data_IF_855685910509
#
_entry.id   IF_855685910509
#
_cell.length_a   1.000
_cell.length_b   1.000
_cell.length_c   1.000
_cell.angle_alpha   90.00
_cell.angle_beta   90.00
_cell.angle_gamma   90.00
#
_symmetry.space_group_name_H-M   'P 1'
#
loop_
_entity.id
_entity.type
_entity.pdbx_description
1 polymer ?
#
# COMPACT_ATOMS: atom_id res chain seq x y z
N UNK A 1 19.41 -20.16 -84.14
CA UNK A 1 18.62 -21.02 -84.32
C UNK A 1 17.66 -21.21 -83.08
N UNK A 2 16.41 -20.74 -83.30
CA UNK A 2 15.12 -21.33 -82.34
C UNK A 2 15.21 -20.91 -81.09
N UNK A 3 13.94 -20.35 -80.57
CA UNK A 3 12.62 -19.90 -80.57
C UNK A 3 12.21 -19.78 -78.71
N UNK A 4 11.39 -19.40 -78.55
CA UNK A 4 10.43 -19.11 -77.32
C UNK A 4 10.55 -19.84 -76.17
N UNK A 5 10.27 -19.11 -75.04
CA UNK A 5 8.69 -19.19 -74.71
C UNK A 5 8.93 -17.97 -72.90
N UNK A 6 7.60 -17.57 -73.25
CA UNK A 6 7.31 -16.66 -71.71
C UNK A 6 7.29 -16.73 -70.28
N UNK A 7 7.66 -16.46 -69.48
CA UNK A 7 7.13 -16.20 -68.20
C UNK A 7 7.52 -14.90 -67.37
N UNK A 8 6.73 -14.31 -67.01
CA UNK A 8 6.65 -12.75 -66.34
C UNK A 8 6.53 -12.79 -65.00
N UNK A 9 7.10 -11.60 -64.22
CA UNK A 9 7.23 -11.63 -63.20
C UNK A 9 6.54 -10.83 -62.52
N UNK A 10 6.19 -11.32 -60.84
CA UNK A 10 4.73 -10.69 -60.15
C UNK A 10 5.45 -10.27 -59.08
N UNK A 11 6.22 -9.54 -58.27
CA UNK A 11 6.42 -8.84 -57.13
C UNK A 11 5.28 -8.03 -56.41
N UNK A 12 4.72 -8.31 -55.04
CA UNK A 12 4.00 -7.54 -54.51
C UNK A 12 3.26 -6.12 -54.08
N UNK A 13 2.07 -6.43 -53.60
CA UNK A 13 1.09 -5.79 -52.25
C UNK A 13 0.24 -4.18 -53.30
N UNK A 14 -0.41 -3.69 -52.48
CA UNK A 14 -1.28 -4.02 -51.35
C UNK A 14 -2.61 -3.81 -51.57
N UNK A 15 -3.71 -4.21 -50.82
CA UNK A 15 -5.24 -4.15 -50.52
C UNK A 15 -5.76 -3.74 -49.77
N UNK A 16 -5.98 -2.98 -48.93
CA UNK A 16 -7.27 -2.34 -47.85
C UNK A 16 -9.04 -1.90 -48.45
N UNK A 17 -9.75 -2.39 -47.78
CA UNK A 17 -11.32 -2.37 -47.35
C UNK A 17 -11.70 -1.78 -48.46
N UNK A 18 -12.76 -2.65 -49.16
CA UNK A 18 -14.18 -1.82 -49.21
C UNK A 18 -15.55 -2.67 -48.83
N UNK A 19 -16.94 -1.98 -48.26
CA UNK A 19 -17.92 -2.15 -47.69
C UNK A 19 -18.40 -2.68 -48.64
N UNK A 20 -19.52 -4.03 -48.26
CA UNK A 20 -21.26 -3.77 -49.06
C UNK A 20 -22.15 -4.70 -47.81
N UNK A 21 -22.65 -4.20 -47.26
CA UNK A 21 -24.33 -4.71 -46.64
C UNK A 21 -24.73 -6.03 -47.04
N UNK A 22 -24.95 -6.43 -46.07
CA UNK A 22 -26.94 -7.08 -45.60
C UNK A 22 -27.11 -8.75 -46.47
N UNK A 23 -26.77 -9.41 -45.84
CA UNK A 23 -28.19 -10.40 -46.17
C UNK A 23 -28.51 -11.65 -45.14
N UNK A 24 -29.68 -11.35 -44.57
CA UNK A 24 -29.82 -12.72 -44.07
C UNK A 24 -30.14 -14.04 -44.50
N UNK A 25 -29.39 -14.67 -43.58
CA UNK A 25 -28.76 -16.11 -43.69
C UNK A 25 -29.65 -17.26 -42.11
N UNK A 26 -30.89 -17.95 -43.08
CA UNK A 26 -31.31 -18.65 -42.12
C UNK A 26 -31.05 -18.94 -41.45
N UNK A 27 -31.57 -19.65 -39.81
CA UNK A 27 -30.82 -20.31 -38.96
C UNK A 27 -30.70 -22.02 -40.03
N UNK A 28 -29.53 -22.47 -40.08
CA UNK A 28 -29.09 -23.75 -40.55
C UNK A 28 -28.95 -24.58 -38.80
N UNK A 29 -29.85 -25.45 -38.72
CA UNK A 29 -29.94 -26.37 -37.53
C UNK A 29 -28.34 -26.75 -37.24
N UNK A 30 -27.52 -26.57 -36.28
CA UNK A 30 -26.07 -27.17 -35.81
C UNK A 30 -26.74 -28.39 -35.65
N UNK A 31 -26.33 -29.67 -35.98
CA UNK A 31 -26.42 -31.15 -35.57
C UNK A 31 -25.83 -30.96 -34.43
N UNK A 32 -26.44 -31.76 -33.39
CA UNK A 32 -26.22 -31.82 -31.61
C UNK A 32 -24.40 -32.71 -31.35
N UNK A 33 -23.79 -31.97 -31.15
CA UNK A 33 -22.52 -32.83 -30.88
C UNK A 33 -22.82 -34.13 -29.88
N UNK A 34 -22.67 -35.16 -30.05
CA UNK A 34 -22.86 -36.52 -29.56
C UNK A 34 -22.35 -36.16 -27.94
N UNK A 35 -23.34 -36.04 -27.24
CA UNK A 35 -22.87 -35.93 -25.67
C UNK A 35 -21.87 -37.07 -24.86
N UNK A 36 -21.54 -37.00 -24.09
CA UNK A 36 -20.37 -38.36 -23.31
C UNK A 36 -21.35 -39.22 -22.91
N UNK A 37 -21.02 -40.41 -22.50
CA UNK A 37 -21.63 -41.34 -21.54
C UNK A 37 -22.16 -41.03 -20.31
N UNK A 38 -20.98 -40.03 -19.57
CA UNK A 38 -21.11 -39.36 -18.52
C UNK A 38 -22.06 -38.21 -18.36
N UNK A 39 -22.61 -37.89 -19.88
CA UNK A 39 -23.32 -36.46 -19.32
C UNK A 39 -24.88 -37.06 -19.94
N UNK A 40 -24.90 -38.45 -19.93
CA UNK A 40 -26.11 -38.85 -19.96
C UNK A 40 -26.46 -40.02 -18.96
N UNK A 41 -25.26 -40.31 -17.81
CA UNK A 41 -25.70 -40.53 -16.70
C UNK A 41 -25.99 -39.41 -15.91
N UNK A 42 -25.88 -38.30 -15.83
CA UNK A 42 -25.79 -37.62 -14.98
C UNK A 42 -27.34 -36.68 -15.43
N UNK A 43 -27.58 -36.66 -16.77
CA UNK A 43 -28.90 -36.29 -17.20
C UNK A 43 -29.97 -37.55 -16.69
N UNK A 44 -29.34 -38.40 -16.49
CA UNK A 44 -30.97 -39.80 -15.95
C UNK A 44 -30.55 -39.42 -14.43
N UNK A 45 -29.44 -39.15 -13.96
CA UNK A 45 -29.38 -38.88 -12.71
C UNK A 45 -29.97 -37.67 -12.22
N UNK A 46 -29.95 -36.47 -13.05
CA UNK A 46 -31.03 -35.33 -12.78
C UNK A 46 -32.48 -35.20 -12.95
N UNK A 47 -32.79 -36.38 -13.55
CA UNK A 47 -34.51 -36.57 -14.01
C UNK A 47 -35.02 -37.47 -12.53
N UNK A 48 -34.09 -38.43 -12.46
CA UNK A 48 -34.31 -39.47 -11.22
C UNK A 48 -34.30 -38.33 -9.76
N UNK A 49 -33.79 -37.91 -9.76
CA UNK A 49 -33.83 -36.27 -8.50
C UNK A 49 -34.90 -35.18 -9.00
N UNK A 50 -35.23 -34.86 -9.72
CA UNK A 50 -36.59 -34.43 -10.03
C UNK A 50 -37.84 -34.86 -10.14
N UNK A 51 -37.90 -36.03 -10.36
CA UNK A 51 -38.63 -37.24 -10.74
C UNK A 51 -39.15 -37.41 -8.99
N UNK A 52 -38.21 -37.68 -8.05
CA UNK A 52 -38.16 -37.70 -6.49
C UNK A 52 -38.71 -36.25 -5.74
N UNK A 53 -38.14 -35.26 -6.03
CA UNK A 53 -39.15 -34.00 -6.04
C UNK A 53 -40.01 -33.67 -6.10
N UNK A 54 -40.49 -33.93 -7.58
CA UNK A 54 -41.83 -33.85 -7.84
C UNK A 54 -42.78 -34.86 -6.99
N UNK A 55 -42.85 -35.97 -6.49
CA UNK A 55 -43.41 -37.19 -5.94
C UNK A 55 -43.40 -36.94 -4.18
N UNK A 56 -42.52 -36.19 -3.72
CA UNK A 56 -42.60 -35.49 -2.38
C UNK A 56 -43.25 -34.36 -2.58
N UNK A 57 -43.17 -33.00 -3.32
CA UNK A 57 -44.19 -32.28 -3.31
C UNK A 57 -45.39 -32.64 -3.68
N UNK A 58 -45.60 -33.73 -4.35
CA UNK A 58 -46.89 -34.24 -4.77
C UNK A 58 -47.51 -34.64 -3.52
N UNK A 59 -46.56 -35.34 -2.14
CA UNK A 59 -47.28 -35.90 -1.49
C UNK A 59 -47.60 -35.08 -0.08
N UNK A 60 -46.71 -33.81 -0.33
CA UNK A 60 -46.72 -32.60 0.30
C UNK A 60 -48.46 -31.82 0.28
N UNK A 61 -48.50 -31.61 -1.36
CA UNK A 61 -49.80 -31.13 -1.41
C UNK A 61 -51.23 -32.11 -1.66
N UNK A 62 -50.78 -33.45 -1.38
CA UNK A 62 -51.80 -34.16 -0.78
C UNK A 62 -52.29 -34.34 0.56
N UNK A 63 -51.25 -33.49 1.32
CA UNK A 63 -51.24 -33.40 2.93
C UNK A 63 -51.91 -32.58 3.17
N UNK A 64 -52.33 -30.96 1.79
CA UNK A 64 -52.53 -29.86 2.33
C UNK A 64 -51.65 -28.62 2.31
N UNK A 65 -50.12 -29.23 2.35
CA UNK A 65 -49.60 -28.17 2.76
C UNK A 65 -48.85 -27.37 1.66
N UNK A 66 -48.91 -26.01 1.93
CA UNK A 66 -48.69 -25.31 0.49
C UNK A 66 -46.68 -25.37 0.55
N UNK A 67 -46.09 -25.13 -0.68
CA UNK A 67 -45.23 -25.18 -1.07
C UNK A 67 -44.39 -24.38 -0.37
N UNK A 68 -44.91 -22.73 0.05
CA UNK A 68 -43.76 -22.40 1.27
C UNK A 68 -43.86 -22.84 2.68
N UNK A 69 -45.12 -23.11 2.96
CA UNK A 69 -44.93 -23.57 4.64
C UNK A 69 -44.34 -25.26 5.15
N UNK A 70 -43.56 -25.19 6.45
CA UNK A 70 -42.63 -25.29 7.24
C UNK A 70 -43.35 -26.96 7.39
N UNK A 71 -43.00 -28.19 7.45
CA UNK A 71 -43.67 -29.04 7.54
C UNK A 71 -44.13 -29.49 8.99
N UNK A 72 -45.33 -28.85 10.02
CA UNK A 72 -45.51 -29.08 11.39
C UNK A 72 -44.88 -30.30 12.03
N UNK A 73 -44.70 -31.19 10.81
CA UNK A 73 -43.97 -32.94 11.44
C UNK A 73 -42.90 -33.23 11.46
N UNK A 74 -41.78 -32.03 10.46
CA UNK A 74 -40.53 -32.39 10.36
C UNK A 74 -40.02 -32.45 11.50
N UNK A 75 -39.60 -33.09 12.92
CA UNK A 75 -38.90 -32.79 14.09
C UNK A 75 -37.72 -33.06 13.47
N UNK A 76 -37.17 -31.64 13.00
CA UNK A 76 -35.80 -31.63 13.48
C UNK A 76 -35.00 -31.54 14.35
N UNK A 77 -34.56 -32.87 14.74
CA UNK A 77 -33.52 -33.40 15.78
C UNK A 77 -32.38 -32.81 16.13
N UNK A 78 -32.28 -32.07 17.32
CA UNK A 78 -31.28 -30.71 17.28
C UNK A 78 -30.04 -31.73 17.01
N UNK A 79 -29.06 -31.61 16.33
CA UNK A 79 -27.66 -31.95 16.57
C UNK A 79 -26.34 -32.30 17.90
N UNK A 80 -26.95 -33.46 18.39
CA UNK A 80 -26.76 -33.75 19.83
C UNK A 80 -25.39 -33.70 19.64
N UNK A 81 -24.32 -33.58 18.84
CA UNK A 81 -22.77 -33.51 19.26
C UNK A 81 -22.47 -32.75 17.95
N UNK A 82 -22.46 -31.41 18.27
CA UNK A 82 -21.57 -30.49 17.40
C UNK A 82 -19.87 -31.02 17.44
N UNK A 83 -19.19 -30.63 16.64
CA UNK A 83 -18.24 -31.26 16.19
C UNK A 83 -16.90 -30.88 17.32
N UNK A 84 -17.20 -29.65 18.21
CA UNK A 84 -16.14 -29.56 19.34
C UNK A 84 -16.47 -30.74 20.38
N UNK A 85 -17.85 -31.38 20.38
CA UNK A 85 -17.55 -32.08 21.24
C UNK A 85 -17.07 -33.81 21.14
N UNK A 86 -16.47 -34.03 19.90
CA UNK A 86 -15.83 -35.81 19.70
C UNK A 86 -14.76 -35.41 20.40
N UNK A 87 -14.79 -36.61 21.23
CA UNK A 87 -13.08 -36.50 21.81
C UNK A 87 -12.19 -37.01 21.33
N UNK A 88 -12.73 -37.69 20.17
CA UNK A 88 -11.62 -38.74 19.29
C UNK A 88 -11.41 -37.21 18.08
N UNK A 89 -9.78 -36.96 18.32
CA UNK A 89 -8.96 -35.71 17.38
C UNK A 89 -9.10 -36.44 16.10
N UNK A 90 -8.94 -37.80 16.08
CA UNK A 90 -9.14 -37.93 14.58
C UNK A 90 -10.55 -38.06 13.68
N UNK A 91 -11.61 -38.42 14.57
CA UNK A 91 -12.92 -38.39 14.34
C UNK A 91 -12.99 -37.05 13.99
N UNK A 92 -13.16 -35.54 14.97
CA UNK A 92 -13.44 -34.49 14.88
C UNK A 92 -12.24 -34.22 13.94
N UNK A 93 -11.46 -34.46 13.41
CA UNK A 93 -10.49 -33.64 11.98
C UNK A 93 -11.05 -33.91 11.01
N UNK A 94 -11.23 -35.27 10.66
CA UNK A 94 -12.29 -35.54 9.35
C UNK A 94 -13.26 -35.18 9.09
N UNK A 95 -14.02 -34.84 10.47
CA UNK A 95 -15.36 -34.09 10.38
C UNK A 95 -15.24 -32.43 10.06
N UNK A 96 -14.20 -32.19 10.55
CA UNK A 96 -14.05 -30.48 10.46
C UNK A 96 -13.42 -30.46 9.16
N UNK A 97 -12.67 -31.17 8.52
CA UNK A 97 -12.30 -31.04 7.15
C UNK A 97 -13.38 -31.23 6.11
N UNK A 98 -14.39 -32.40 6.51
CA UNK A 98 -15.48 -32.37 5.32
C UNK A 98 -16.17 -30.97 5.29
N UNK A 99 -16.92 -30.59 6.90
CA UNK A 99 -17.26 -29.27 7.21
C UNK A 99 -17.05 -28.25 6.35
N UNK A 100 -15.78 -27.78 6.23
CA UNK A 100 -15.05 -26.64 5.55
C UNK A 100 -15.06 -27.07 4.28
N UNK A 101 -15.12 -28.42 3.65
CA UNK A 101 -15.11 -28.30 2.27
C UNK A 101 -16.09 -28.24 2.05
N UNK A 102 -17.54 -28.75 2.63
CA UNK A 102 -19.40 -28.35 2.48
C UNK A 102 -19.48 -26.52 2.39
N UNK A 103 -18.69 -26.40 3.17
CA UNK A 103 -18.72 -24.75 3.47
C UNK A 103 -17.91 -23.72 2.07
N UNK A 104 -16.67 -24.43 1.53
CA UNK A 104 -16.37 -23.72 0.07
C UNK A 104 -17.45 -24.00 -0.62
N UNK A 105 -17.87 -25.19 -0.88
CA UNK A 105 -18.89 -25.54 -2.30
C UNK A 105 -19.79 -24.70 -2.13
N UNK A 106 -20.26 -24.23 -0.82
CA UNK A 106 -21.69 -23.62 -0.86
C UNK A 106 -21.18 -22.03 -0.78
N UNK A 107 -19.67 -21.45 -0.25
CA UNK A 107 -19.92 -19.78 -0.70
C UNK A 107 -19.50 -19.89 -2.13
N UNK A 108 -18.82 -21.06 -2.68
CA UNK A 108 -18.91 -20.61 -4.52
C UNK A 108 -20.08 -20.61 -4.82
N UNK A 109 -20.83 -21.48 -4.66
CA UNK A 109 -22.37 -21.81 -4.73
C UNK A 109 -22.88 -20.23 -4.54
N UNK A 110 -23.27 -19.28 -4.05
CA UNK A 110 -23.55 -18.31 -3.21
C UNK A 110 -22.87 -17.13 -4.17
N UNK A 111 -21.59 -17.16 -4.42
CA UNK A 111 -20.73 -16.06 -4.89
C UNK A 111 -21.32 -16.22 -6.22
N UNK A 112 -21.64 -17.61 -7.04
CA UNK A 112 -22.23 -17.30 -8.63
C UNK A 112 -23.70 -16.95 -8.37
N UNK A 113 -24.40 -17.51 -7.44
CA UNK A 113 -25.77 -16.88 -7.69
C UNK A 113 -25.61 -15.18 -7.50
N UNK A 114 -25.19 -14.44 -6.42
CA UNK A 114 -24.99 -12.96 -6.25
C UNK A 114 -24.23 -12.61 -7.64
N UNK A 115 -23.49 -13.10 -8.51
CA UNK A 115 -23.10 -12.75 -9.73
C UNK A 115 -24.08 -12.65 -10.79
N UNK A 116 -24.77 -13.70 -10.97
CA UNK A 116 -26.28 -14.23 -11.90
C UNK A 116 -27.36 -13.07 -11.53
N UNK A 117 -27.43 -12.54 -10.62
CA UNK A 117 -28.08 -11.22 -9.68
C UNK A 117 -27.47 -10.24 -9.55
N UNK A 118 -26.53 -9.72 -9.93
CA UNK A 118 -25.54 -8.61 -10.24
C UNK A 118 -25.69 -7.66 -9.14
N UNK A 119 -25.64 -8.51 -7.58
CA UNK A 119 -25.83 -7.97 -6.25
C UNK A 119 -23.93 -7.49 -5.90
N UNK A 120 -23.61 -6.31 -5.58
CA UNK A 120 -22.10 -6.34 -5.72
C UNK A 120 -21.77 -6.94 -4.20
N UNK A 121 -21.00 -7.53 -4.19
CA UNK A 121 -20.04 -7.89 -2.85
C UNK A 121 -20.00 -6.83 -1.45
N UNK A 122 -20.51 -7.43 -0.47
CA UNK A 122 -20.10 -6.85 0.73
C UNK A 122 -18.73 -6.08 1.03
N UNK A 123 -18.31 -5.09 1.35
CA UNK A 123 -17.20 -4.37 1.40
C UNK A 123 -16.54 -5.25 2.72
N UNK A 124 -15.28 -5.91 2.12
CA UNK A 124 -13.90 -6.30 2.96
C UNK A 124 -13.86 -5.63 4.44
N UNK A 125 -13.99 -6.61 5.09
CA UNK A 125 -13.52 -5.53 6.71
C UNK A 125 -12.21 -5.70 6.71
N UNK A 126 -11.24 -4.46 5.94
CA UNK A 126 -9.61 -4.51 6.35
C UNK A 126 -9.87 -3.79 7.46
N UNK A 127 -8.06 -3.48 7.85
CA UNK A 127 -7.75 -2.78 9.23
C UNK A 127 -8.06 -1.42 8.43
N UNK A 128 -7.71 -1.18 7.61
CA UNK A 128 -7.92 0.61 7.34
C UNK A 128 -9.70 0.59 7.12
N UNK A 129 -10.44 -0.30 6.60
CA UNK A 129 -12.21 0.14 6.67
C UNK A 129 -12.68 0.27 8.04
N UNK A 130 -11.62 -0.54 8.73
CA UNK A 130 -12.36 -0.68 10.51
C UNK A 130 -11.05 0.50 11.28
N UNK A 131 -10.36 1.34 10.68
CA UNK A 131 -10.07 2.22 11.37
C UNK A 131 -10.34 2.94 12.39
N UNK A 132 -10.27 3.11 14.18
CA UNK A 132 -10.92 3.89 14.59
C UNK A 132 -10.56 5.49 14.17
N UNK A 133 -11.61 6.30 13.97
CA UNK A 133 -11.77 7.68 13.76
C UNK A 133 -11.09 8.25 14.36
N UNK A 134 -9.92 9.22 13.98
CA UNK A 134 -9.47 9.97 14.84
C UNK A 134 -10.11 11.46 15.25
N UNK A 135 -10.02 11.95 16.17
CA UNK A 135 -10.80 13.98 15.82
C UNK A 135 -9.86 14.54 15.35
N UNK A 136 -8.34 14.39 15.22
CA UNK A 136 -7.51 15.04 14.62
C UNK A 136 -7.32 14.63 12.84
N UNK A 137 -8.38 13.96 12.25
CA UNK A 137 -7.84 13.45 11.14
C UNK A 137 -7.93 14.08 10.28
N UNK A 138 -7.39 15.19 9.22
CA UNK A 138 -8.04 15.45 8.49
C UNK A 138 -8.37 15.22 6.95
N UNK A 139 -9.61 15.32 6.47
CA UNK A 139 -10.05 14.77 5.48
C UNK A 139 -10.32 15.43 4.40
N UNK A 140 -9.95 16.80 4.49
CA UNK A 140 -9.75 17.62 3.25
C UNK A 140 -9.68 19.04 3.33
N UNK A 141 -8.18 19.25 3.35
CA UNK A 141 -7.61 20.36 3.91
C UNK A 141 -8.71 21.79 3.14
N UNK A 142 -9.62 21.69 1.87
CA UNK A 142 -10.19 22.86 1.66
C UNK A 142 -11.65 23.21 2.81
N UNK A 143 -11.90 22.49 3.58
CA UNK A 143 -13.26 22.66 4.41
C UNK A 143 -13.22 23.90 5.28
N UNK A 144 -14.11 24.54 5.02
CA UNK A 144 -14.42 25.45 5.90
C UNK A 144 -14.27 25.09 7.43
N UNK A 145 -14.57 23.65 8.06
CA UNK A 145 -14.74 23.59 9.07
C UNK A 145 -12.95 23.56 9.79
N UNK A 146 -11.75 23.69 8.93
CA UNK A 146 -10.82 23.72 8.94
C UNK A 146 -9.80 25.01 8.88
N UNK A 147 -10.10 26.27 9.01
CA UNK A 147 -9.63 27.44 9.16
C UNK A 147 -8.82 27.60 10.65
N UNK A 148 -8.96 26.91 11.21
CA UNK A 148 -7.47 26.46 12.53
C UNK A 148 -6.54 25.51 11.86
N UNK A 149 -6.73 24.66 11.22
CA UNK A 149 -5.26 23.71 10.77
C UNK A 149 -4.79 24.59 9.61
N UNK A 150 -5.67 25.28 9.02
CA UNK A 150 -4.36 26.32 7.70
C UNK A 150 -3.66 27.61 8.95
N UNK A 151 -4.49 28.07 9.84
CA UNK A 151 -4.28 28.99 10.49
C UNK A 151 -2.21 28.05 11.18
N UNK A 152 -2.78 27.09 11.41
CA UNK A 152 -1.53 26.48 12.08
C UNK A 152 -0.67 26.38 11.15
N UNK A 153 -1.05 25.30 9.89
CA UNK A 153 0.17 25.54 8.67
C UNK A 153 0.68 26.88 8.08
N UNK A 154 0.02 27.96 8.64
CA UNK A 154 0.83 28.98 8.32
C UNK A 154 1.67 29.83 8.78
N UNK A 155 1.41 29.18 10.23
CA UNK A 155 2.18 30.10 11.10
C UNK A 155 3.34 28.85 11.71
N UNK A 156 3.30 27.66 11.47
CA UNK A 156 4.27 26.96 11.92
C UNK A 156 6.31 27.04 11.89
N UNK A 157 6.95 26.26 12.06
CA UNK A 157 8.16 26.20 12.02
C UNK A 157 8.43 26.00 10.55
N UNK A 158 7.87 25.53 9.95
CA UNK A 158 8.54 25.43 8.33
C UNK A 158 7.38 26.22 7.30
N UNK A 159 6.95 27.71 7.93
CA UNK A 159 6.43 28.32 6.67
C UNK A 159 6.96 29.13 5.67
N UNK A 160 8.52 29.54 6.45
CA UNK A 160 9.16 29.90 5.74
C UNK A 160 10.16 29.24 4.11
N UNK A 161 9.80 27.84 4.16
CA UNK A 161 10.50 26.88 3.92
C UNK A 161 8.79 26.71 2.43
N UNK A 162 8.14 27.01 3.23
CA UNK A 162 6.61 26.71 2.68
C UNK A 162 6.57 27.66 1.42
N UNK A 163 6.87 28.93 2.05
CA UNK A 163 6.91 30.28 1.14
C UNK A 163 7.96 30.12 0.30
N UNK A 164 8.73 29.55 0.13
CA UNK A 164 10.43 29.17 -0.35
C UNK A 164 11.06 30.85 0.02
N UNK A 165 10.89 31.07 0.89
CA UNK A 165 12.17 32.06 0.98
C UNK A 165 13.27 31.80 1.25
N UNK A 166 13.81 30.58 1.22
CA UNK A 166 15.48 30.29 1.74
C UNK A 166 15.11 29.19 0.77
N UNK A 167 16.69 28.51 0.33
CA UNK A 167 16.87 26.94 0.16
C UNK A 167 17.02 26.05 1.51
N UNK A 168 16.64 24.78 1.53
CA UNK A 168 17.26 23.83 2.29
C UNK A 168 18.12 23.55 2.21
N UNK A 169 19.27 23.41 3.10
CA UNK A 169 20.77 23.00 3.60
C UNK A 169 20.46 22.10 4.82
N UNK A 170 20.79 21.05 4.79
CA UNK A 170 20.81 19.81 5.36
C UNK A 170 22.01 19.32 5.60
N UNK A 171 22.34 19.03 7.02
CA UNK A 171 23.38 18.37 8.16
C UNK A 171 23.25 16.92 7.90
N UNK A 172 23.85 16.45 7.66
CA UNK A 172 24.13 14.52 7.86
C UNK A 172 25.11 14.27 9.03
N UNK A 173 24.52 14.27 10.02
CA UNK A 173 25.69 13.73 10.91
C UNK A 173 25.75 12.17 11.74
N UNK A 174 27.01 11.57 12.85
CA UNK A 174 26.34 10.38 13.20
C UNK A 174 26.78 10.11 14.49
N UNK A 175 26.24 8.99 15.18
CA UNK A 175 27.03 8.56 16.68
C UNK A 175 28.51 8.75 16.44
N UNK A 176 29.05 8.76 17.70
CA UNK A 176 30.80 9.39 17.62
C UNK A 176 31.60 8.08 16.24
N UNK A 177 31.16 7.24 16.42
CA UNK A 177 31.98 6.39 15.63
C UNK A 177 31.07 5.10 14.64
N UNK A 178 30.60 6.32 13.68
CA UNK A 178 29.92 4.98 12.78
C UNK A 178 30.26 3.74 11.74
N UNK A 179 30.02 2.83 11.86
CA UNK A 179 29.68 1.77 11.01
C UNK A 179 29.83 1.69 9.60
N UNK A 180 30.35 0.53 8.67
CA UNK A 180 30.41 1.06 7.06
C UNK A 180 28.73 1.29 6.71
N UNK A 181 27.99 0.15 7.61
CA UNK A 181 26.72 0.47 7.11
C UNK A 181 26.00 1.62 7.11
N UNK A 182 26.15 2.15 7.88
CA UNK A 182 25.86 3.35 8.65
C UNK A 182 26.51 4.61 7.83
N UNK A 183 27.72 4.21 7.65
CA UNK A 183 28.12 5.39 6.72
C UNK A 183 28.01 5.30 4.91
N UNK A 184 27.33 4.30 4.44
CA UNK A 184 27.10 3.45 3.52
C UNK A 184 25.69 4.79 3.50
N UNK A 185 24.50 4.20 4.24
CA UNK A 185 23.62 4.96 4.34
C UNK A 185 23.36 6.61 4.27
N UNK A 186 24.29 6.87 5.27
CA UNK A 186 24.06 8.20 4.66
C UNK A 186 24.45 8.77 4.13
N UNK A 187 25.82 8.45 3.07
CA UNK A 187 26.37 8.60 1.62
C UNK A 187 25.08 8.57 0.54
N UNK A 188 24.26 7.56 0.32
CA UNK A 188 22.94 7.65 -0.02
C UNK A 188 22.26 8.51 0.30
N UNK A 189 21.70 8.94 1.73
CA UNK A 189 21.02 10.50 1.80
C UNK A 189 21.55 11.31 1.53
N UNK A 190 22.85 11.42 0.88
CA UNK A 190 22.88 12.66 0.55
C UNK A 190 23.31 12.82 -1.34
N UNK A 191 23.30 11.69 -1.67
CA UNK A 191 22.95 11.60 -2.43
C UNK A 191 21.61 11.91 -3.47
N UNK A 192 20.73 11.86 -2.27
CA UNK A 192 19.26 11.68 -2.42
C UNK A 192 18.54 13.34 -2.27
N UNK A 193 18.58 13.73 -0.83
CA UNK A 193 18.83 14.68 -0.64
C UNK A 193 19.18 15.86 -0.96
N UNK A 194 18.88 17.11 -2.12
CA UNK A 194 19.75 18.45 -2.47
C UNK A 194 20.40 19.19 -1.33
N UNK A 195 21.77 19.87 -1.66
CA UNK A 195 22.05 20.85 -0.74
C UNK A 195 22.57 19.68 0.43
N UNK A 196 23.19 19.01 0.91
CA UNK A 196 23.11 17.90 1.75
C UNK A 196 24.76 17.84 1.83
N UNK A 197 25.71 18.46 3.12
CA UNK A 197 26.79 17.71 3.66
C UNK A 197 26.78 17.12 4.84
N UNK A 198 28.07 16.14 4.50
CA UNK A 198 28.35 14.91 5.74
C UNK A 198 29.37 15.20 6.59
N UNK A 199 28.91 15.19 8.05
CA UNK A 199 30.16 16.04 8.72
C UNK A 199 30.37 14.79 9.58
N UNK A 200 31.48 14.34 10.70
CA UNK A 200 31.65 13.69 11.50
C UNK A 200 31.99 14.35 13.11
N UNK A 201 31.05 14.12 13.62
CA UNK A 201 30.92 14.54 15.45
C UNK A 201 31.84 14.68 16.14
N UNK A 202 32.86 13.37 15.57
CA UNK A 202 34.23 13.52 16.87
C UNK A 202 34.01 13.68 18.19
N UNK A 203 33.14 12.96 19.07
CA UNK A 203 32.32 12.91 20.16
C UNK A 203 32.09 14.60 20.80
N UNK A 204 31.51 15.58 19.87
CA UNK A 204 31.06 16.40 20.09
C UNK A 204 30.01 16.14 20.60
N UNK A 205 29.16 17.32 22.15
CA UNK A 205 27.64 16.91 22.08
C UNK A 205 26.72 17.89 20.83
N UNK A 206 25.57 16.58 20.80
CA UNK A 206 24.51 17.07 20.03
C UNK A 206 23.97 18.81 19.84
N UNK A 207 24.24 19.35 21.20
CA UNK A 207 23.76 21.20 21.33
C UNK A 207 24.93 21.56 20.90
N UNK A 208 26.24 21.75 20.97
CA UNK A 208 27.22 22.53 19.95
C UNK A 208 27.36 22.46 19.09
N UNK A 209 27.25 21.10 18.21
CA UNK A 209 26.51 20.82 16.91
C UNK A 209 25.53 21.63 16.44
N UNK A 210 24.62 21.56 17.04
CA UNK A 210 23.38 22.54 16.51
C UNK A 210 23.75 23.86 16.91
N UNK A 211 24.37 24.84 17.76
CA UNK A 211 25.02 26.02 17.51
C UNK A 211 25.83 25.89 16.45
N UNK A 212 26.67 25.36 16.39
CA UNK A 212 27.72 25.49 14.79
C UNK A 212 26.64 25.21 13.89
N UNK A 213 25.59 24.23 13.62
CA UNK A 213 25.20 24.30 12.28
C UNK A 213 24.54 25.47 12.41
N UNK A 214 23.47 26.18 13.50
CA UNK A 214 22.53 27.60 12.82
C UNK A 214 24.00 28.93 12.81
N UNK A 215 25.04 28.53 13.14
CA UNK A 215 25.87 29.35 12.52
C UNK A 215 26.68 29.59 11.07
N UNK A 216 26.47 28.44 10.64
CA UNK A 216 26.69 27.85 9.36
C UNK A 216 25.35 28.34 8.10
N UNK A 217 24.80 28.72 8.39
CA UNK A 217 23.34 29.07 8.40
C UNK A 217 22.55 27.32 7.46
N UNK A 218 22.91 26.37 8.52
CA UNK A 218 21.66 25.02 8.06
C UNK A 218 20.54 24.80 8.59
N UNK A 219 19.75 24.57 7.53
CA UNK A 219 18.08 24.32 7.95
C UNK A 219 18.12 23.63 9.01
N UNK A 220 18.53 21.88 8.43
CA UNK A 220 18.36 20.92 8.75
C UNK A 220 19.02 20.43 9.41
N UNK A 221 19.31 19.35 10.45
CA UNK A 221 20.13 18.27 11.07
C UNK A 221 19.90 16.63 11.25
N UNK A 222 20.11 16.04 10.45
CA UNK A 222 19.62 14.66 10.32
C UNK A 222 21.21 13.96 11.30
N UNK A 223 20.68 13.20 12.26
CA UNK A 223 21.52 12.53 13.03
C UNK A 223 21.25 11.04 12.85
N UNK A 224 22.38 10.11 12.55
CA UNK A 224 22.02 9.05 11.99
C UNK A 224 22.31 8.06 13.06
N UNK A 225 21.71 6.91 14.03
CA UNK A 225 22.15 5.94 14.89
C UNK A 225 22.31 4.88 14.61
N UNK A 226 23.45 4.34 15.26
CA UNK A 226 23.38 2.62 14.92
C UNK A 226 23.58 1.78 16.48
N UNK A 227 23.00 0.79 15.50
CA UNK A 227 22.65 -0.78 16.87
C UNK A 227 23.51 -1.46 15.96
N UNK A 228 24.23 -2.40 16.80
CA UNK A 228 24.64 -3.92 16.45
C UNK A 228 24.80 -3.79 14.53
N UNK A 229 25.76 -2.49 14.53
CA UNK A 229 26.35 -2.45 13.28
C UNK A 229 25.21 -2.36 11.73
N UNK A 230 24.36 -1.47 12.49
CA UNK A 230 23.03 -1.26 11.41
C UNK A 230 22.61 -0.01 11.97
N UNK A 231 22.09 0.57 10.66
CA UNK A 231 21.00 1.85 10.99
C UNK A 231 19.84 1.54 11.44
N UNK A 232 19.74 2.11 12.84
CA UNK A 232 18.47 1.87 13.97
C UNK A 232 17.76 3.34 14.23
N UNK A 233 18.34 3.89 14.57
CA UNK A 233 18.02 5.32 14.18
C UNK A 233 18.04 6.85 13.69
N UNK A 234 16.71 7.72 13.57
CA UNK A 234 16.93 8.78 12.54
C UNK A 234 16.62 9.90 13.63
N UNK A 235 17.61 10.80 14.06
CA UNK A 235 16.91 12.50 14.62
C UNK A 235 17.26 13.13 13.44
N UNK A 236 15.47 14.01 13.35
CA UNK A 236 15.57 15.18 12.09
C UNK A 236 15.44 15.97 13.36
N UNK A 237 16.38 17.38 12.93
CA UNK A 237 15.96 18.53 14.00
C UNK A 237 16.28 20.01 13.01
N UNK A 238 14.85 20.60 13.29
CA UNK A 238 14.94 21.50 12.10
C UNK A 238 15.22 22.73 13.20
N UNK A 239 16.48 23.55 12.25
CA UNK A 239 16.67 24.86 12.66
C UNK A 239 16.33 26.55 12.58
N UNK A 240 16.20 27.23 12.87
CA UNK A 240 17.25 27.38 14.64
C UNK A 240 16.32 26.78 15.97
N UNK A 241 15.35 26.79 15.83
CA UNK A 241 13.94 26.65 16.83
C UNK A 241 13.24 25.70 17.04
N UNK A 242 13.78 24.93 15.37
CA UNK A 242 12.41 24.27 14.93
C UNK A 242 12.52 22.84 15.84
N UNK A 243 11.05 22.32 15.46
CA UNK A 243 11.04 20.30 16.15
C UNK A 243 11.81 19.99 16.01
N UNK A 244 11.94 18.34 17.43
CA UNK A 244 13.07 17.30 16.41
C UNK A 244 12.16 16.48 16.88
N UNK A 245 11.89 15.27 15.77
CA UNK A 245 11.52 14.46 15.33
C UNK A 245 12.48 13.40 15.32
N UNK A 246 12.35 11.84 16.44
CA UNK A 246 13.17 10.90 16.66
C UNK A 246 12.29 10.01 15.79
N UNK A 247 13.22 9.07 15.11
CA UNK A 247 12.34 7.96 14.20
C UNK A 247 13.28 6.73 14.33
N UNK A 248 12.75 5.63 14.56
CA UNK A 248 13.10 4.41 14.17
C UNK A 248 13.04 3.66 12.84
N UNK A 249 14.52 3.37 12.50
CA UNK A 249 14.56 3.03 11.14
C UNK A 249 14.50 1.07 11.46
N UNK A 250 14.05 0.67 10.41
CA UNK A 250 14.04 -0.23 10.54
C UNK A 250 13.67 -1.29 8.91
N UNK A 251 13.93 -1.91 8.41
CA UNK A 251 14.07 -2.74 6.91
C UNK A 251 15.25 -2.21 6.12
N UNK A 252 16.12 -1.58 6.53
CA UNK A 252 17.49 -1.00 5.71
C UNK A 252 17.82 -2.49 4.94
N UNK A 253 17.56 -1.44 3.13
CA UNK A 253 18.41 -2.13 2.28
C UNK A 253 18.82 -1.17 1.70
N UNK A 254 20.41 -1.72 1.29
CA UNK A 254 21.53 -1.02 0.62
C UNK A 254 21.07 -1.07 -0.69
N UNK A 255 21.86 -0.21 -1.56
CA UNK A 255 22.43 -0.51 -2.97
C UNK A 255 22.72 -2.14 -3.12
N UNK A 256 23.36 -2.69 -2.70
CA UNK A 256 23.89 -4.42 -3.07
C UNK A 256 23.05 -4.95 -2.52
N UNK A 257 21.75 -4.73 -1.93
CA UNK A 257 20.75 -5.66 -1.45
C UNK A 257 20.09 -5.45 -2.78
N UNK A 258 19.68 -4.18 -3.30
CA UNK A 258 18.63 -3.92 -4.24
C UNK A 258 19.35 -4.42 -5.27
N UNK A 259 20.86 -4.90 -5.71
CA UNK A 259 21.30 -4.54 -7.05
C UNK A 259 21.52 -3.92 -7.96
N UNK A 260 21.36 -2.62 -7.18
CA UNK A 260 21.64 -1.24 -7.99
C UNK A 260 22.94 -0.51 -7.60
N UNK A 261 23.41 0.27 -8.66
CA UNK A 261 24.41 1.18 -8.06
C UNK A 261 24.27 2.73 -7.76
N UNK A 262 25.08 3.07 -7.08
CA UNK A 262 24.72 4.59 -6.72
C UNK A 262 24.83 5.77 -7.86
N UNK A 263 26.14 4.87 -8.97
CA UNK A 263 25.86 5.72 -10.14
C UNK A 263 24.62 6.30 -10.75
N UNK A 264 23.56 5.69 -10.79
CA UNK A 264 22.24 5.50 -11.02
C UNK A 264 21.49 6.37 -10.72
N UNK A 265 21.77 7.36 -9.00
CA UNK A 265 21.47 8.55 -8.51
C UNK A 265 22.15 9.30 -9.71
N UNK A 266 21.57 10.21 -10.33
CA UNK A 266 21.46 11.24 -11.27
C UNK A 266 21.42 12.80 -10.07
N UNK A 267 22.08 13.77 -10.63
CA UNK A 267 21.94 15.11 -9.73
C UNK A 267 21.06 15.50 -9.44
N UNK A 268 19.67 15.55 -10.45
CA UNK A 268 18.76 16.36 -10.55
C UNK A 268 17.80 16.35 -9.39
N UNK A 269 17.23 17.61 -8.61
CA UNK A 269 16.27 17.45 -7.58
C UNK A 269 14.99 16.49 -8.06
N UNK A 270 14.52 15.60 -6.95
CA UNK A 270 13.90 14.81 -7.24
C UNK A 270 12.40 15.41 -6.80
N UNK A 271 11.36 15.14 -7.35
CA UNK A 271 9.69 15.13 -6.70
C UNK A 271 9.70 14.54 -5.04
N UNK A 272 8.63 15.04 -4.49
CA UNK A 272 8.42 14.47 -2.65
C UNK A 272 7.55 13.99 -2.96
N UNK A 273 6.84 13.34 -2.69
CA UNK A 273 5.71 12.53 -2.94
C UNK A 273 5.39 12.04 -1.70
N UNK A 274 4.33 12.58 -0.69
CA UNK A 274 3.98 12.44 0.88
C UNK A 274 2.38 11.93 1.02
N UNK A 275 2.39 10.66 1.21
CA UNK A 275 1.04 9.97 1.20
C UNK A 275 0.93 9.62 2.26
N UNK A 276 -1.06 9.52 2.78
CA UNK A 276 -1.40 9.44 4.06
C UNK A 276 -0.90 9.87 5.32
N UNK A 277 -0.65 11.04 5.63
CA UNK A 277 0.08 12.29 6.63
C UNK A 277 -1.62 12.84 6.67
N UNK A 278 -2.49 12.24 7.50
CA UNK A 278 -3.60 12.59 7.49
C UNK A 278 -3.87 13.20 8.71
N UNK A 279 -3.74 13.28 9.82
CA UNK A 279 -3.76 13.53 11.43
C UNK A 279 -3.30 15.02 11.79
N UNK A 280 -3.23 15.65 12.61
CA UNK A 280 -2.74 16.66 12.98
C UNK A 280 -0.89 16.57 12.99
N UNK A 281 -1.12 15.91 13.68
CA UNK A 281 0.63 14.96 13.97
C UNK A 281 1.02 14.82 12.55
N UNK A 282 0.38 14.05 12.00
CA UNK A 282 1.11 13.44 10.72
C UNK A 282 1.52 14.25 9.91
N UNK A 283 0.58 15.76 9.58
CA UNK A 283 0.84 16.66 8.77
C UNK A 283 2.03 17.31 9.03
N UNK A 284 2.34 17.47 10.55
CA UNK A 284 3.54 18.49 11.17
C UNK A 284 4.66 17.24 10.55
N UNK A 285 4.50 16.34 10.36
CA UNK A 285 5.65 15.07 10.05
C UNK A 285 6.01 15.18 8.81
N UNK A 286 4.64 15.41 8.00
CA UNK A 286 5.12 15.43 6.38
C UNK A 286 5.39 16.36 5.86
N UNK A 287 5.35 17.82 6.47
CA UNK A 287 5.87 19.24 6.92
C UNK A 287 7.57 18.75 6.97
N UNK A 288 7.81 18.51 8.00
CA UNK A 288 9.01 18.59 8.50
C UNK A 288 9.92 17.75 7.26
N UNK A 289 9.59 16.29 6.98
CA UNK A 289 9.98 15.66 5.98
C UNK A 289 10.06 16.08 4.52
N UNK A 290 9.34 16.99 4.02
CA UNK A 290 9.18 17.77 3.03
C UNK A 290 10.02 18.73 2.85
N UNK A 291 10.41 19.50 3.99
CA UNK A 291 11.57 20.51 3.97
C UNK A 291 12.61 20.28 4.08
N UNK A 292 12.86 18.75 3.86
CA UNK A 292 14.53 18.45 3.88
C UNK A 292 14.62 18.67 2.37
N UNK A 293 14.17 18.69 1.22
CA UNK A 293 13.89 18.56 -0.20
C UNK A 293 13.82 19.96 -0.47
N UNK A 294 14.36 20.01 -1.75
CA UNK A 294 14.23 21.77 -2.46
C UNK A 294 13.06 21.40 -3.37
N UNK A 295 11.83 23.10 -2.34
CA UNK A 295 10.76 22.84 -2.93
C UNK A 295 10.23 23.17 -4.36
N UNK A 296 11.73 23.16 -5.41
CA UNK A 296 11.29 23.00 -6.72
C UNK A 296 12.10 21.87 -7.67
N UNK A 297 11.31 20.85 -7.85
CA UNK A 297 11.85 19.15 -8.44
C UNK A 297 12.36 19.91 -9.96
N UNK A 298 13.03 18.80 -10.10
CA UNK A 298 13.34 18.68 -11.96
C UNK A 298 13.01 17.66 -12.61
N UNK A 299 12.05 17.60 -12.96
CA UNK A 299 11.33 16.57 -13.88
C UNK A 299 12.01 16.36 -15.02
N UNK A 300 12.99 16.72 -15.47
CA UNK A 300 13.54 15.81 -16.38
C UNK A 300 14.36 15.09 -15.70
N UNK A 301 14.93 14.97 -14.84
CA UNK A 301 15.52 13.76 -14.01
C UNK A 301 14.63 12.42 -13.61
N UNK A 302 13.38 12.73 -13.76
CA UNK A 302 12.39 11.87 -13.77
C UNK A 302 12.43 11.15 -12.03
N UNK A 303 12.86 11.83 -11.38
CA UNK A 303 13.01 10.99 -10.13
C UNK A 303 11.91 11.61 -8.66
N UNK A 304 11.29 10.64 -8.16
CA UNK A 304 10.39 10.27 -6.69
C UNK A 304 11.11 10.15 -5.83
N UNK A 305 11.11 10.56 -4.75
CA UNK A 305 11.04 10.19 -3.03
C UNK A 305 9.80 9.85 -2.88
N UNK A 306 9.25 9.14 -2.07
CA UNK A 306 8.34 8.73 -1.60
C UNK A 306 8.20 8.34 -0.21
N UNK A 307 7.75 9.17 0.40
CA UNK A 307 7.50 8.77 2.49
C UNK A 307 5.70 7.86 1.77
N UNK A 308 5.35 7.01 2.36
CA UNK A 308 3.97 6.43 2.21
C UNK A 308 3.83 6.20 4.05
N UNK A 309 2.91 6.76 4.24
CA UNK A 309 2.52 6.61 5.83
C UNK A 309 1.06 5.42 5.49
N UNK A 310 1.50 4.09 6.15
CA UNK A 310 0.69 2.89 6.42
C UNK A 310 1.09 2.38 7.92
N UNK A 311 0.05 2.78 8.76
CA UNK A 311 -0.27 2.26 10.25
C UNK A 311 0.87 2.20 10.69
N UNK A 312 1.35 3.59 10.73
CA UNK A 312 2.51 4.94 11.34
C UNK A 312 3.68 4.45 11.09
N UNK A 313 3.86 3.41 9.70
CA UNK A 313 5.45 3.08 8.99
C UNK A 313 5.03 3.52 8.03
N UNK A 314 6.56 4.54 7.97
CA UNK A 314 6.55 5.56 6.84
C UNK A 314 7.68 4.83 6.12
N UNK A 315 7.07 4.41 5.02
CA UNK A 315 7.40 3.56 3.99
C UNK A 315 8.45 4.58 2.87
N UNK A 316 9.91 5.16 3.19
CA UNK A 316 10.68 5.43 2.26
C UNK A 316 11.15 5.00 0.88
N UNK A 317 10.68 5.25 -0.20
CA UNK A 317 11.42 4.45 -1.32
C UNK A 317 11.58 5.85 -2.48
N UNK A 318 12.77 5.22 -3.58
CA UNK A 318 13.26 6.20 -4.26
C UNK A 318 13.05 6.08 -5.38
N UNK A 319 11.99 6.28 -6.44
CA UNK A 319 11.80 5.63 -7.82
C UNK A 319 12.58 6.62 -8.83
N UNK A 320 12.77 6.23 -9.98
CA UNK A 320 13.00 6.64 -11.31
C UNK A 320 11.14 5.92 -12.18
N UNK A 321 10.64 7.31 -12.72
CA UNK A 321 9.56 7.37 -13.38
C UNK A 321 9.57 6.91 -15.06
N UNK A 322 8.85 6.65 -15.59
CA UNK A 322 8.94 6.85 -17.08
C UNK A 322 7.57 6.39 -17.31
N UNK A 323 6.86 7.51 -18.20
CA UNK A 323 5.37 7.73 -18.33
C UNK A 323 5.40 6.38 -19.68
N UNK A 324 5.11 5.67 -19.92
CA UNK A 324 4.08 4.93 -21.16
C UNK A 324 3.97 5.92 -22.19
N UNK A 325 3.98 5.65 -23.71
CA UNK A 325 3.80 6.48 -24.89
C UNK A 325 2.52 7.46 -25.01
N UNK A 326 1.11 6.82 -24.30
CA UNK A 326 0.34 7.24 -23.57
C UNK A 326 -0.34 7.97 -23.24
N UNK A 327 0.69 8.06 -21.77
CA UNK A 327 0.60 8.89 -20.44
C UNK A 327 -0.04 8.52 -19.66
N UNK A 328 -0.60 7.24 -19.82
CA UNK A 328 -2.04 6.54 -19.11
C UNK A 328 -1.15 5.57 -18.05
N UNK A 329 -0.02 5.48 -18.06
CA UNK A 329 0.70 4.65 -16.87
C UNK A 329 2.11 4.72 -16.90
N UNK A 330 2.23 4.81 -15.39
CA UNK A 330 3.86 5.25 -15.16
C UNK A 330 4.87 3.66 -14.58
N UNK A 331 5.57 3.53 -15.17
CA UNK A 331 6.57 2.59 -15.10
C UNK A 331 7.51 3.14 -13.55
N UNK A 332 7.57 2.33 -12.65
CA UNK A 332 8.60 2.63 -12.18
C UNK A 332 9.74 2.03 -11.69
N UNK A 333 10.64 2.49 -11.59
CA UNK A 333 12.32 1.89 -11.02
C UNK A 333 12.77 1.94 -9.94
N UNK A 334 13.09 1.25 -8.93
CA UNK A 334 13.31 2.05 -8.09
C UNK A 334 15.30 2.23 -7.85
N UNK A 335 15.29 3.40 -7.46
CA UNK A 335 16.99 3.89 -7.36
C UNK A 335 17.49 3.52 -6.14
N UNK A 336 16.93 4.03 -5.08
CA UNK A 336 17.63 4.03 -4.00
C UNK A 336 17.50 3.06 -2.67
N UNK A 337 18.07 3.24 -1.54
CA UNK A 337 17.88 2.53 -0.29
C UNK A 337 16.28 2.39 -0.19
N UNK A 338 15.53 1.28 0.75
CA UNK A 338 14.40 0.87 0.99
C UNK A 338 14.86 0.94 2.82
N UNK A 339 13.70 1.71 3.43
CA UNK A 339 13.65 1.62 4.73
C UNK A 339 12.50 1.97 5.01
N UNK A 340 12.25 1.54 6.32
CA UNK A 340 10.92 2.37 7.23
C UNK A 340 11.26 3.01 8.40
N UNK A 341 10.45 4.24 8.12
CA UNK A 341 10.61 4.71 9.70
C UNK A 341 9.20 4.55 10.38
N UNK A 342 9.59 4.72 11.92
CA UNK A 342 8.55 4.76 12.70
C UNK A 342 8.89 5.83 13.97
N UNK A 343 7.61 6.88 14.03
CA UNK A 343 8.25 7.99 14.85
C UNK A 343 7.65 7.53 16.45
N UNK A 344 8.92 7.81 17.29
CA UNK A 344 9.06 7.52 18.57
C UNK A 344 9.27 8.42 19.13
N UNK A 345 9.18 9.87 19.11
CA UNK A 345 9.00 10.98 19.78
C UNK A 345 9.26 12.60 19.10
N UNK A 346 8.06 13.23 19.34
CA UNK A 346 8.48 14.73 18.42
C UNK A 346 8.63 15.40 19.80
N UNK A 347 9.81 16.49 19.71
CA UNK A 347 9.62 17.59 21.37
C UNK A 347 9.32 18.77 20.41
N UNK A 348 9.29 19.83 21.07
CA UNK A 348 9.17 21.19 20.72
C UNK A 348 10.21 21.50 20.73
N UNK A 349 11.02 22.34 19.86
CA UNK A 349 12.26 22.83 19.91
C UNK A 349 13.10 21.94 19.69
N UNK A 350 14.45 22.95 19.85
CA UNK A 350 15.94 21.96 19.65
C UNK A 350 16.02 20.64 20.56
N UNK A 351 16.77 19.92 19.89
CA UNK A 351 17.22 18.47 20.76
C UNK A 351 17.56 19.30 22.69
N UNK A 352 16.88 18.30 23.33
CA UNK A 352 17.29 18.43 24.59
C UNK A 352 16.71 17.37 25.33
N UNK A 353 17.47 16.38 25.63
CA UNK A 353 17.41 15.45 26.07
C UNK A 353 17.14 14.95 27.74
N UNK A 354 17.12 16.40 28.38
CA UNK A 354 16.75 16.88 30.13
C UNK A 354 16.02 16.97 30.11
N UNK A 355 14.95 18.46 29.87
CA UNK A 355 13.98 19.18 29.84
C UNK A 355 13.58 19.42 28.96
N UNK A 356 13.66 18.42 27.32
CA UNK A 356 12.86 18.88 26.36
C UNK A 356 10.91 18.68 26.27
N UNK A 357 10.54 19.26 25.83
CA UNK A 357 9.14 18.81 26.05
C UNK A 357 8.44 18.04 24.92
N UNK A 358 8.34 17.47 25.24
CA UNK A 358 7.22 16.67 24.22
C UNK A 358 6.14 16.91 23.54
N UNK A 359 5.90 17.10 22.38
CA UNK A 359 4.43 17.24 21.99
C UNK A 359 3.34 15.77 22.04
N UNK A 360 4.48 14.97 21.01
CA UNK A 360 4.10 13.31 21.19
C UNK A 360 5.08 12.34 21.67
N UNK A 361 4.81 11.23 22.16
CA UNK A 361 5.81 9.95 22.47
C UNK A 361 5.11 8.85 23.09
N UNK A 362 5.79 8.05 22.31
CA UNK A 362 5.02 6.40 21.92
C UNK A 362 5.65 5.62 23.14
N UNK A 363 4.94 5.95 24.40
CA UNK A 363 5.16 5.00 25.51
C UNK A 363 4.40 3.74 25.57
N UNK A 364 5.62 2.82 25.87
CA UNK A 364 4.99 1.34 25.58
C UNK A 364 4.16 0.79 26.53
N UNK A 365 3.49 1.81 27.73
CA UNK A 365 2.47 1.08 27.98
C UNK A 365 1.42 2.03 27.86
N UNK A 366 0.94 3.10 27.33
CA UNK A 366 0.08 3.45 26.89
C UNK A 366 -0.45 3.32 25.58
N UNK A 367 0.15 2.79 24.54
CA UNK A 367 -0.05 1.75 23.32
C UNK A 367 -0.69 0.78 23.42
N UNK A 368 -0.30 0.05 24.78
CA UNK A 368 -0.73 -1.25 25.02
C UNK A 368 -1.95 -1.14 25.22
N UNK A 369 -2.68 0.72 25.93
CA UNK A 369 -4.07 0.33 26.31
C UNK A 369 -4.97 0.81 25.50
N UNK A 370 -4.33 1.50 24.01
CA UNK A 370 -4.93 1.81 22.99
C UNK A 370 -5.45 0.51 21.50
N UNK A 371 -6.53 1.04 21.35
CA UNK A 371 -7.11 -0.32 20.22
C UNK A 371 -6.04 -0.43 19.02
N UNK A 372 -5.71 -1.76 18.25
CA UNK A 372 -4.98 -2.50 17.24
C UNK A 372 -5.44 -1.26 16.16
N UNK A 373 -6.55 -0.69 16.06
CA UNK A 373 -6.89 -0.29 15.22
C UNK A 373 -6.60 1.29 15.33
N UNK A 374 -6.02 1.98 16.31
CA UNK A 374 -5.65 3.63 15.69
C UNK A 374 -4.46 3.52 15.42
N UNK A 375 -4.30 4.55 14.74
CA UNK A 375 -3.16 5.22 14.07
C UNK A 375 -2.78 7.01 14.07
N UNK A 376 -1.49 7.52 14.75
CA UNK A 376 -1.50 8.41 15.13
C UNK A 376 -0.65 9.26 13.93
N UNK A 377 -0.31 9.14 12.47
CA UNK A 377 0.30 9.76 11.56
C UNK A 377 -1.18 9.73 10.26
#
# INVERSE_FOLDING_TARGET
MSSDDSDSDVKMEPKPSTSKTGGKKKDGERKPKRKRIQDYLDEKAAREVAERAEEMLRLRRKRGIADDEDDPQETIFPMINPINFVKNKEIRHKRFKRLQTMKRKEEKENKKTRKLEGIPSAPTHTLETLREKDATMVTSIEAEDQEEVMNDLANDEFCEYYKKSYKPRVMITFNATPHNATREFASLLRRIIPNTSTFRRNKTQLKRVCQSAIRENFTDILVVNENKKKPEGLLLIHLPEGPTAHFKISNFKGMKDLKRKDTDITLHRPEVILNNFTTRLGLTIGRMLGALFHYDPEFRGRRAVTFHNQRDYIFFRHHLYEFDKNGKRVKLRELGPRFTLKLRSLQVGLFDGKCGDYEWMITNKRHQLEGRRRFFL
#
